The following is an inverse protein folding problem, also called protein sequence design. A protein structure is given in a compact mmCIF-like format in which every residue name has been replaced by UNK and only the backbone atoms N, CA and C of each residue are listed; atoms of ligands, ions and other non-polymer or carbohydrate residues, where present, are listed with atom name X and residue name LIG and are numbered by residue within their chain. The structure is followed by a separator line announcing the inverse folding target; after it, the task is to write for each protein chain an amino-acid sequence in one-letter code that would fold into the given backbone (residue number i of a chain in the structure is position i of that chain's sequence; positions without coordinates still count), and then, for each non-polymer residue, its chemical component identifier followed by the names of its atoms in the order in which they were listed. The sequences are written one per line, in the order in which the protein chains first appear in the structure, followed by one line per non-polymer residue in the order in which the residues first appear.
data_IF_446418959936
#
_entry.id   IF_446418959936
#
_cell.length_a   1.000
_cell.length_b   1.000
_cell.length_c   1.000
_cell.angle_alpha   90.00
_cell.angle_beta   90.00
_cell.angle_gamma   90.00
#
_symmetry.space_group_name_H-M   'P 1'
#
loop_
_entity.id
_entity.type
_entity.pdbx_description
1 polymer ?
#
# COMPACT_ATOMS: atom_id res chain seq x y z
N UNK A 1 19.93 -4.26 -9.10
CA UNK A 1 19.00 -5.23 -9.58
C UNK A 1 17.65 -4.66 -10.36
N UNK A 2 17.32 -4.72 -11.54
CA UNK A 2 16.45 -4.25 -12.19
C UNK A 2 15.41 -4.82 -12.14
N UNK A 3 14.24 -3.02 -11.87
CA UNK A 3 12.90 -3.18 -11.55
C UNK A 3 11.72 -3.44 -12.40
N UNK A 4 12.55 -3.77 -13.59
CA UNK A 4 11.75 -4.11 -14.86
C UNK A 4 10.46 -4.57 -15.64
N UNK A 5 9.97 -6.04 -14.12
CA UNK A 5 8.84 -6.16 -14.38
C UNK A 5 7.55 -6.14 -13.61
N UNK A 6 7.77 -5.68 -12.90
CA UNK A 6 6.62 -5.09 -11.87
C UNK A 6 5.45 -4.59 -12.85
N UNK A 7 4.12 -5.17 -12.89
CA UNK A 7 3.06 -4.03 -13.29
C UNK A 7 2.00 -4.09 -12.57
N UNK A 8 1.83 -2.47 -11.73
CA UNK A 8 0.77 -2.09 -10.76
C UNK A 8 -0.20 -1.80 -11.97
N UNK A 9 -0.70 -2.92 -11.86
CA UNK A 9 -2.08 -2.17 -12.51
C UNK A 9 -3.42 -1.13 -11.66
N UNK A 10 -3.83 0.31 -12.67
CA UNK A 10 -4.63 0.74 -11.89
C UNK A 10 -5.86 -0.39 -12.19
N UNK A 11 -7.20 -0.06 -11.20
CA UNK A 11 -8.20 -0.64 -11.15
C UNK A 11 -9.04 0.32 -11.84
N UNK A 12 -9.98 -0.30 -13.36
CA UNK A 12 -11.02 0.82 -13.99
C UNK A 12 -12.08 0.08 -13.65
N UNK A 13 -12.74 0.71 -12.88
CA UNK A 13 -14.74 0.18 -12.61
C UNK A 13 -15.25 0.66 -14.05
N UNK A 14 -15.48 -0.74 -14.74
CA UNK A 14 -16.13 -0.11 -15.74
C UNK A 14 -17.77 -0.27 -15.43
N UNK A 15 -18.73 0.85 -16.05
CA UNK A 15 -19.98 0.81 -16.20
C UNK A 15 -21.06 -0.09 -17.72
N UNK A 16 -21.41 -0.87 -17.29
CA UNK A 16 -22.05 -1.63 -18.72
C UNK A 16 -23.22 -0.45 -18.88
N UNK A 17 -23.51 -0.02 -20.00
CA UNK A 17 -24.41 0.81 -20.67
C UNK A 17 -25.83 0.32 -20.77
N UNK A 18 -26.60 0.47 -20.17
CA UNK A 18 -27.77 -0.10 -20.40
C UNK A 18 -28.36 0.33 -22.12
N UNK A 19 -28.41 -0.26 -22.89
CA UNK A 19 -29.42 -0.03 -24.02
C UNK A 19 -30.50 0.52 -23.75
N UNK A 20 -30.87 1.72 -23.61
CA UNK A 20 -32.36 2.12 -23.71
C UNK A 20 -32.52 2.42 -25.02
N UNK A 21 -33.68 1.42 -25.60
CA UNK A 21 -34.48 1.62 -27.11
C UNK A 21 -34.68 3.43 -26.47
N UNK A 22 -34.26 4.80 -26.79
CA UNK A 22 -34.78 5.90 -27.15
C UNK A 22 -35.27 6.48 -25.80
N UNK A 23 -34.70 8.20 -26.56
CA UNK A 23 -34.83 9.13 -27.03
C UNK A 23 -34.16 10.22 -25.93
N UNK A 24 -33.65 11.57 -26.46
CA UNK A 24 -32.75 12.63 -25.90
C UNK A 24 -32.27 12.89 -24.95
N UNK A 25 -31.06 12.97 -25.25
CA UNK A 25 -30.13 14.07 -24.29
C UNK A 25 -29.98 14.16 -23.34
N UNK A 26 -28.18 13.99 -22.90
CA UNK A 26 -27.29 14.63 -22.26
C UNK A 26 -25.87 13.85 -22.00
N UNK A 27 -25.12 14.01 -22.79
CA UNK A 27 -23.65 13.22 -22.81
C UNK A 27 -22.69 13.60 -21.54
N UNK A 28 -22.06 12.33 -20.51
CA UNK A 28 -21.60 12.59 -20.01
C UNK A 28 -20.43 11.47 -20.27
N UNK A 29 -18.99 11.57 -20.24
CA UNK A 29 -17.59 10.33 -20.74
C UNK A 29 -17.92 9.25 -20.48
N UNK A 30 -18.77 8.24 -20.74
CA UNK A 30 -18.79 7.24 -20.13
C UNK A 30 -17.91 6.09 -21.09
N UNK A 31 -16.64 5.56 -21.25
CA UNK A 31 -16.11 4.84 -21.77
C UNK A 31 -17.20 3.73 -22.37
N UNK A 32 -18.02 3.96 -23.28
CA UNK A 32 -18.94 2.72 -23.59
C UNK A 32 -18.38 1.42 -24.33
N UNK A 33 -18.54 0.56 -23.70
CA UNK A 33 -17.85 -0.84 -24.25
C UNK A 33 -19.30 -1.76 -24.75
N UNK A 34 -18.69 -2.10 -26.37
CA UNK A 34 -19.70 -3.13 -26.82
C UNK A 34 -20.55 -4.25 -26.07
N UNK A 35 -22.13 -4.05 -26.00
CA UNK A 35 -22.98 -5.32 -25.21
C UNK A 35 -21.98 -6.88 -25.44
N UNK A 36 -21.44 -7.42 -26.28
CA UNK A 36 -20.73 -8.26 -26.33
C UNK A 36 -20.64 -9.31 -25.11
N UNK A 37 -20.85 -10.54 -24.77
CA UNK A 37 -20.60 -11.03 -24.22
C UNK A 37 -19.10 -10.80 -23.44
N UNK A 38 -18.85 -9.84 -22.36
CA UNK A 38 -17.89 -9.91 -21.42
C UNK A 38 -17.34 -10.57 -20.80
N UNK A 39 -16.94 -11.46 -20.60
CA UNK A 39 -16.58 -12.66 -19.98
C UNK A 39 -15.45 -12.67 -18.75
N UNK A 40 -16.13 -13.32 -17.47
CA UNK A 40 -14.99 -12.91 -16.31
C UNK A 40 -14.18 -14.18 -16.38
N UNK A 41 -12.46 -13.53 -16.30
CA UNK A 41 -11.66 -14.10 -16.49
C UNK A 41 -11.01 -15.28 -15.27
N UNK A 42 -12.06 -15.16 -14.23
CA UNK A 42 -11.83 -16.08 -12.86
C UNK A 42 -13.26 -17.50 -13.33
N UNK A 43 -14.30 -16.74 -13.33
CA UNK A 43 -15.35 -17.97 -13.57
C UNK A 43 -16.03 -18.71 -15.04
N UNK A 44 -15.29 -17.97 -15.71
CA UNK A 44 -15.82 -18.30 -16.97
C UNK A 44 -16.76 -17.71 -17.47
N UNK A 45 -17.84 -17.58 -16.40
CA UNK A 45 -19.14 -16.95 -16.75
C UNK A 45 -19.54 -15.51 -17.71
N UNK A 46 -20.33 -15.34 -17.90
CA UNK A 46 -20.69 -13.47 -18.80
C UNK A 46 -21.31 -13.25 -17.90
N UNK A 47 -20.66 -11.44 -17.40
CA UNK A 47 -20.28 -10.68 -16.58
C UNK A 47 -22.47 -9.89 -17.34
N UNK A 48 -22.75 -10.35 -16.17
CA UNK A 48 -24.26 -9.46 -16.13
C UNK A 48 -24.48 -8.13 -15.49
N UNK A 49 -23.58 -8.03 -14.46
CA UNK A 49 -23.69 -6.69 -13.67
C UNK A 49 -23.31 -5.43 -14.34
N UNK A 50 -23.89 -4.61 -13.65
CA UNK A 50 -24.23 -3.31 -14.20
C UNK A 50 -22.72 -2.95 -14.26
N UNK A 51 -22.19 -2.77 -13.11
CA UNK A 51 -20.30 -2.22 -12.31
C UNK A 51 -19.87 -3.83 -12.59
N UNK A 52 -18.35 -3.60 -13.23
CA UNK A 52 -17.21 -4.82 -13.26
C UNK A 52 -16.01 -4.14 -13.58
N UNK A 53 -14.96 -4.98 -12.90
CA UNK A 53 -13.50 -4.44 -13.27
C UNK A 53 -12.71 -5.22 -14.59
N UNK A 54 -11.84 -3.81 -14.95
CA UNK A 54 -11.20 -4.38 -16.23
C UNK A 54 -9.82 -4.30 -15.26
N UNK A 55 -8.60 -5.21 -15.11
CA UNK A 55 -7.81 -5.20 -14.85
C UNK A 55 -6.70 -6.20 -15.54
N UNK A 56 -4.94 -6.04 -15.95
CA UNK A 56 -4.62 -6.95 -16.43
C UNK A 56 -4.89 -7.59 -18.00
N UNK A 57 -5.72 -6.66 -18.83
CA UNK A 57 -6.22 -6.46 -19.70
C UNK A 57 -7.51 -7.62 -20.05
N UNK A 58 -8.25 -7.90 -18.50
CA UNK A 58 -9.00 -8.51 -18.75
C UNK A 58 -10.11 -8.18 -17.95
N UNK A 59 -11.85 -8.66 -18.25
CA UNK A 59 -12.66 -8.42 -16.92
C UNK A 59 -12.86 -9.50 -15.83
N UNK A 60 -13.48 -8.86 -14.85
CA UNK A 60 -13.61 -9.50 -14.03
C UNK A 60 -15.41 -8.93 -13.12
N UNK A 61 -16.01 -10.00 -12.45
CA UNK A 61 -17.08 -9.52 -11.59
C UNK A 61 -15.74 -8.95 -10.30
N UNK A 62 -16.69 -8.07 -9.33
CA UNK A 62 -16.13 -7.77 -8.18
C UNK A 62 -15.69 -8.48 -7.33
N UNK A 63 -16.54 -9.53 -7.11
CA UNK A 63 -15.98 -10.87 -6.03
C UNK A 63 -15.00 -11.64 -6.77
N UNK A 64 -15.05 -11.58 -8.03
CA UNK A 64 -13.91 -12.54 -8.82
C UNK A 64 -12.70 -12.22 -8.81
N UNK A 65 -12.28 -10.82 -8.57
CA UNK A 65 -10.52 -10.19 -8.32
C UNK A 65 -10.61 -10.23 -6.94
N UNK A 66 -9.52 -10.98 -6.95
CA UNK A 66 -9.03 -11.25 -5.35
C UNK A 66 -7.92 -11.71 -5.67
N UNK A 67 -7.39 -11.53 -4.07
CA UNK A 67 -5.42 -11.62 -4.31
C UNK A 67 -5.18 -13.31 -4.10
N UNK A 68 -4.11 -13.88 -4.62
CA UNK A 68 -4.11 -14.82 -4.54
C UNK A 68 -3.45 -15.38 -3.62
N UNK A 69 -2.86 -14.98 -2.36
CA UNK A 69 -2.36 -15.21 -1.46
C UNK A 69 -3.38 -15.40 -0.09
N UNK A 70 -4.01 -14.34 0.11
CA UNK A 70 -5.42 -14.07 1.03
C UNK A 70 -6.43 -14.12 0.79
N UNK A 71 -7.00 -14.29 -0.60
CA UNK A 71 -8.55 -14.11 -0.97
C UNK A 71 -9.10 -12.56 -0.81
N UNK A 72 -8.25 -11.65 -0.35
CA UNK A 72 -9.39 -10.41 -0.09
C UNK A 72 -9.50 -9.53 -1.84
N UNK A 73 -10.39 -9.34 -2.18
CA UNK A 73 -11.24 -8.93 -2.92
C UNK A 73 -10.50 -7.42 -3.69
N UNK A 74 -9.77 -7.53 -4.82
CA UNK A 74 -8.77 -6.77 -5.05
C UNK A 74 -9.34 -5.16 -5.37
N UNK A 75 -10.82 -5.00 -5.72
CA UNK A 75 -11.23 -4.08 -5.81
C UNK A 75 -11.88 -3.40 -4.73
N UNK A 76 -11.85 -3.67 -3.74
CA UNK A 76 -12.14 -2.94 -2.01
C UNK A 76 -11.43 -2.73 -1.60
N UNK A 77 -10.30 -3.01 -1.64
CA UNK A 77 -8.57 -2.83 -0.69
C UNK A 77 -7.64 -1.89 -1.45
N UNK A 78 -8.28 -1.52 -2.76
CA UNK A 78 -7.48 -0.30 -3.32
C UNK A 78 -7.58 -0.20 -4.79
N UNK A 79 -7.27 0.83 -4.98
CA UNK A 79 -7.79 0.85 -7.03
C UNK A 79 -6.24 0.44 -7.58
N UNK A 80 -5.55 -0.15 -6.85
CA UNK A 80 -3.97 -0.47 -7.38
C UNK A 80 -4.08 -2.04 -6.74
N UNK A 81 -3.59 -3.61 -7.97
CA UNK A 81 -3.22 -4.27 -7.82
C UNK A 81 -1.76 -4.63 -8.47
N UNK A 82 -1.37 -5.36 -7.70
CA UNK A 82 -0.05 -5.87 -8.20
C UNK A 82 0.00 -7.26 -9.16
N UNK A 83 0.71 -7.21 -9.91
CA UNK A 83 0.65 -8.34 -10.57
C UNK A 83 2.48 -8.41 -11.49
N UNK A 84 2.87 -10.08 -10.99
CA UNK A 84 4.30 -10.38 -10.83
C UNK A 84 4.19 -11.58 -10.81
N UNK A 85 4.79 -12.60 -11.84
CA UNK A 85 5.32 -14.07 -11.80
C UNK A 85 3.98 -14.90 -12.17
N UNK A 86 2.88 -13.86 -12.56
CA UNK A 86 1.46 -14.91 -12.69
C UNK A 86 0.61 -14.53 -12.26
N UNK A 87 0.77 -13.57 -10.72
CA UNK A 87 0.00 -13.48 -9.33
C UNK A 87 -0.50 -12.50 -9.32
N UNK A 88 -1.86 -12.52 -9.01
CA UNK A 88 -2.27 -11.06 -8.57
C UNK A 88 -2.19 -11.10 -6.95
N UNK A 89 -1.85 -9.85 -7.05
CA UNK A 89 -1.71 -9.95 -5.18
C UNK A 89 -2.08 -8.59 -4.65
N UNK A 90 -2.59 -8.48 -3.68
CA UNK A 90 -2.57 -7.08 -2.46
C UNK A 90 -1.72 -6.03 -2.50
N UNK A 91 -1.26 -4.73 -1.98
CA UNK A 91 -0.49 -4.52 -1.60
C UNK A 91 0.95 -5.05 -0.74
N UNK A 92 0.17 -5.47 0.51
CA UNK A 92 0.31 -6.33 1.73
C UNK A 92 1.73 -7.91 0.94
N UNK A 93 0.70 -8.52 0.72
CA UNK A 93 1.48 -9.73 0.03
C UNK A 93 2.22 -9.08 -1.11
N UNK A 94 2.45 -8.75 -1.91
CA UNK A 94 3.19 -8.16 -2.85
C UNK A 94 4.42 -7.88 -2.09
N UNK A 95 4.35 -7.19 -1.22
CA UNK A 95 5.70 -6.26 -0.09
C UNK A 95 6.19 -7.47 0.61
N UNK A 96 4.96 -8.41 0.85
CA UNK A 96 5.93 -9.65 2.01
C UNK A 96 6.88 -10.29 1.01
N UNK A 97 6.34 -10.83 -0.17
CA UNK A 97 7.11 -11.70 -1.57
C UNK A 97 8.40 -10.82 -2.03
N UNK A 98 7.93 -9.74 -2.20
CA UNK A 98 8.73 -9.00 -3.57
C UNK A 98 9.46 -7.40 -2.80
N UNK A 99 8.96 -7.23 -1.76
CA UNK A 99 9.50 -6.23 -1.57
C UNK A 99 11.21 -5.93 -0.57
N UNK A 100 11.54 -5.13 -0.51
CA UNK A 100 12.71 -5.10 0.02
C UNK A 100 13.02 -4.51 1.32
N UNK A 101 13.23 -5.43 2.24
CA UNK A 101 13.21 -5.17 3.95
C UNK A 101 14.17 -3.87 4.50
N UNK A 102 14.24 -3.68 5.40
CA UNK A 102 14.98 -2.67 5.88
C UNK A 102 15.92 -3.33 7.15
N UNK A 103 16.28 -2.10 7.61
CA UNK A 103 17.28 -1.99 9.43
C UNK A 103 16.72 -0.89 10.28
N UNK A 104 16.28 -1.39 11.63
CA UNK A 104 15.68 -0.21 12.45
C UNK A 104 16.69 0.14 13.27
N UNK A 105 17.12 1.31 12.92
CA UNK A 105 17.89 2.42 13.43
C UNK A 105 17.65 2.31 14.69
N UNK A 106 17.24 1.98 15.29
CA UNK A 106 17.20 2.16 17.44
C UNK A 106 17.42 0.41 17.81
N UNK A 107 17.22 -0.93 17.12
CA UNK A 107 17.07 -2.08 17.64
C UNK A 107 17.51 -3.23 16.94
N UNK A 108 18.45 -2.50 15.55
CA UNK A 108 19.42 -3.35 14.47
C UNK A 108 18.84 -4.32 13.58
N UNK A 109 17.47 -4.72 14.05
CA UNK A 109 17.20 -5.72 13.69
C UNK A 109 16.00 -5.81 12.24
N UNK A 110 15.82 -6.49 11.26
CA UNK A 110 15.20 -6.78 9.78
C UNK A 110 14.07 -6.02 10.30
N UNK A 111 13.38 -5.18 9.29
CA UNK A 111 12.04 -4.50 9.25
C UNK A 111 11.63 -5.38 7.88
N UNK A 112 10.60 -5.91 8.21
CA UNK A 112 9.70 -6.59 6.62
C UNK A 112 9.57 -5.60 6.03
N UNK A 113 9.46 -5.46 4.43
CA UNK A 113 8.61 -4.77 3.49
C UNK A 113 7.35 -4.20 3.68
N UNK A 114 6.39 -5.28 4.25
CA UNK A 114 5.21 -4.83 4.76
C UNK A 114 4.48 -4.55 5.93
N UNK A 115 5.63 -4.38 6.72
CA UNK A 115 5.62 -3.56 8.30
C UNK A 115 5.21 -2.48 7.82
N UNK A 116 4.43 -1.81 8.82
CA UNK A 116 4.41 -0.85 9.23
C UNK A 116 5.87 0.57 10.04
N UNK A 117 6.25 1.36 9.63
CA UNK A 117 7.16 1.43 10.12
C UNK A 117 7.34 3.40 10.57
N UNK A 118 8.12 3.77 11.49
CA UNK A 118 8.31 4.86 11.34
C UNK A 118 9.65 5.59 10.55
N UNK A 119 9.49 6.64 10.14
CA UNK A 119 10.29 7.34 9.29
C UNK A 119 10.45 8.55 10.16
N UNK A 120 11.88 9.08 10.22
CA UNK A 120 12.89 10.31 10.76
C UNK A 120 13.80 10.69 9.96
N UNK A 121 13.81 11.64 8.81
CA UNK A 121 15.09 12.24 7.80
C UNK A 121 14.97 10.58 7.17
N UNK A 122 15.88 9.99 6.96
CA UNK A 122 16.33 9.29 6.66
C UNK A 122 16.79 7.67 7.50
N UNK A 123 16.36 7.57 8.65
CA UNK A 123 16.35 6.39 9.27
C UNK A 123 15.34 5.87 9.51
N UNK A 124 14.93 4.62 10.08
CA UNK A 124 13.70 4.14 10.01
C UNK A 124 13.93 3.14 10.93
N UNK A 125 12.58 3.08 11.35
CA UNK A 125 12.10 2.43 12.73
C UNK A 125 10.67 1.62 12.71
N UNK A 126 11.26 0.07 13.97
CA UNK A 126 9.76 -0.32 14.26
C UNK A 126 9.06 0.49 15.16
N UNK A 127 7.49 0.37 15.07
CA UNK A 127 6.61 1.02 15.52
C UNK A 127 6.92 1.56 17.14
N UNK A 128 6.97 -0.09 17.78
CA UNK A 128 7.88 -0.08 19.35
C UNK A 128 8.95 0.75 19.41
N UNK A 129 9.88 0.60 18.29
CA UNK A 129 11.28 1.46 18.61
C UNK A 129 10.62 2.73 18.57
N UNK A 130 9.78 3.26 18.34
CA UNK A 130 9.72 4.45 17.83
C UNK A 130 9.57 5.67 19.53
N UNK A 131 10.72 5.47 20.41
CA UNK A 131 10.35 6.10 21.57
C UNK A 131 11.40 6.83 21.92
N UNK A 132 11.41 7.40 23.00
CA UNK A 132 12.72 8.25 23.97
C UNK A 132 13.44 7.41 24.11
N UNK A 133 14.55 7.86 23.74
CA UNK A 133 16.02 6.69 24.34
C UNK A 133 16.34 7.07 25.62
N UNK A 134 16.10 8.01 26.00
CA UNK A 134 16.33 8.82 27.27
C UNK A 134 15.48 7.91 28.83
N UNK A 135 13.55 8.64 28.42
CA UNK A 135 12.98 8.20 29.21
C UNK A 135 12.18 6.81 28.73
N UNK A 136 12.56 6.39 27.38
CA UNK A 136 11.56 5.07 27.02
C UNK A 136 10.11 5.38 26.32
N UNK A 137 9.60 6.64 27.12
CA UNK A 137 8.38 6.50 26.38
C UNK A 137 8.12 7.02 24.76
N UNK A 138 6.83 6.33 24.50
CA UNK A 138 6.10 6.20 23.21
C UNK A 138 5.79 7.73 23.16
N UNK A 139 6.71 8.36 21.88
CA UNK A 139 6.03 9.49 20.91
C UNK A 139 4.31 9.20 20.72
N UNK A 140 3.44 10.26 20.84
CA UNK A 140 2.30 10.44 20.06
C UNK A 140 2.25 11.60 19.36
N UNK A 141 1.27 11.60 18.21
CA UNK A 141 1.14 12.53 17.58
C UNK A 141 1.31 13.81 17.96
N UNK A 142 2.04 15.20 17.21
CA UNK A 142 2.14 16.43 17.64
C UNK A 142 3.56 16.46 18.99
N UNK A 143 4.50 15.04 19.43
CA UNK A 143 5.04 15.09 20.33
C UNK A 143 6.16 15.64 19.48
N UNK A 144 7.56 16.69 20.26
CA UNK A 144 8.78 17.41 19.93
C UNK A 144 9.69 16.81 20.24
N UNK A 145 10.82 16.19 19.14
CA UNK A 145 12.00 15.70 19.59
C UNK A 145 12.92 16.34 19.17
N UNK A 146 14.38 15.76 19.62
CA UNK A 146 15.54 15.86 18.52
C UNK A 146 15.78 14.64 18.02
N UNK A 147 16.41 14.50 17.41
CA UNK A 147 17.63 13.38 16.12
C UNK A 147 18.52 13.51 16.45
N UNK A 148 18.97 12.48 17.03
CA UNK A 148 20.51 12.94 17.31
C UNK A 148 21.47 11.68 16.82
N UNK A 149 22.10 11.28 15.72
CA UNK A 149 22.57 10.27 15.58
C UNK A 149 21.26 9.13 14.73
N UNK A 150 21.27 8.08 15.86
CA UNK A 150 19.68 7.54 15.45
C UNK A 150 18.96 7.29 16.77
N UNK A 151 19.51 8.02 17.56
CA UNK A 151 18.34 8.12 18.92
C UNK A 151 17.69 9.70 19.03
N UNK A 152 16.62 9.09 19.03
CA UNK A 152 15.05 10.58 19.18
C UNK A 152 15.18 10.59 20.55
N UNK A 153 15.01 11.35 21.21
CA UNK A 153 14.86 12.00 22.58
C UNK A 153 13.54 13.46 22.81
N UNK A 154 12.40 13.19 23.87
CA UNK A 154 11.81 14.16 23.87
C UNK A 154 12.01 15.40 23.89
N UNK A 155 11.11 16.06 24.13
CA UNK A 155 11.84 17.93 24.07
C UNK A 155 12.13 17.92 26.05
N UNK A 156 11.51 16.93 26.84
CA UNK A 156 11.75 16.90 27.93
C UNK A 156 13.23 16.57 28.66
N UNK A 157 13.44 15.27 27.46
CA UNK A 157 14.90 15.19 28.17
C UNK A 157 16.06 16.05 27.53
N UNK A 158 15.77 16.55 26.57
CA UNK A 158 16.83 16.85 25.15
C UNK A 158 18.36 17.42 26.14
N UNK A 159 18.23 18.39 27.38
CA UNK A 159 18.81 19.10 28.21
C UNK A 159 19.77 18.15 28.57
N UNK A 160 18.86 17.39 29.31
CA UNK A 160 20.03 16.01 30.59
C UNK A 160 20.37 15.49 29.46
N UNK A 161 19.98 15.02 28.47
CA UNK A 161 20.84 13.51 27.48
C UNK A 161 21.74 14.39 26.76
N UNK A 162 21.82 15.84 26.36
CA UNK A 162 22.76 16.83 25.03
C UNK A 162 23.91 16.63 26.60
N UNK A 163 23.78 16.78 27.91
CA UNK A 163 25.03 17.23 28.92
C UNK A 163 25.70 16.18 29.04
N UNK A 164 24.69 15.33 29.13
CA UNK A 164 25.38 13.51 29.58
C UNK A 164 26.34 13.07 28.38
N UNK A 165 26.11 13.18 27.19
CA UNK A 165 27.15 12.92 26.09
C UNK A 165 27.85 13.55 25.29
N UNK A 166 27.57 14.83 25.96
CA UNK A 166 28.90 15.57 25.34
C UNK A 166 30.02 15.85 26.43
N UNK A 167 29.78 15.34 27.81
CA UNK A 167 30.76 14.83 28.28
C UNK A 167 31.78 13.34 28.08
N UNK A 168 30.95 12.86 27.10
CA UNK A 168 31.73 11.91 26.57
C UNK A 168 33.11 12.00 25.57
N UNK A 169 32.99 13.29 25.02
CA UNK A 169 33.82 13.80 23.80
C UNK A 169 34.95 14.89 24.33
N UNK A 170 35.64 14.54 25.65
CA UNK A 170 36.87 15.10 25.89
C UNK A 170 37.62 14.06 26.47
#
# INVERSE_FOLDING_TARGET
MSIRHMIVCILTVTAKCKSFKTSHDEVTEVTAVPLSMTTCSCCGSSIGDRFFLKAIEQYWHEDCLSCDLCGCRLGEVGRRLYYKLGRKLCRRDYLRLFGQDGLCASCEKRIRAFEMTMRVRDKVYHLECFKCAACQKHFCVGDRYLLINSDIVCEQDIFEWTKINNNNMV
#
